data_IF_891526314141
#
_entry.id   IF_891526314141
#
_cell.length_a   1.000
_cell.length_b   1.000
_cell.length_c   1.000
_cell.angle_alpha   90.00
_cell.angle_beta   90.00
_cell.angle_gamma   90.00
#
_symmetry.space_group_name_H-M   'P 1'
#
loop_
_entity.id
_entity.type
_entity.pdbx_description
1 polymer ?
#
# COMPACT_ATOMS: atom_id res chain seq x y z
N UNK A 1 -6.35 21.73 19.12
CA UNK A 1 -4.93 20.18 19.23
C UNK A 1 -5.47 19.67 18.66
N UNK A 2 -4.98 19.17 17.40
CA UNK A 2 -3.46 18.71 17.18
C UNK A 2 -2.55 18.64 16.23
N UNK A 3 -1.87 18.64 15.52
CA UNK A 3 -0.96 18.35 14.20
C UNK A 3 -1.87 17.73 12.97
N UNK A 4 -1.17 19.12 12.40
CA UNK A 4 -0.69 19.13 11.12
C UNK A 4 0.72 19.11 10.82
N UNK A 5 0.86 17.72 10.88
CA UNK A 5 2.22 17.00 10.35
C UNK A 5 2.48 17.15 9.10
N UNK A 6 3.23 18.03 8.34
CA UNK A 6 3.83 17.67 7.20
C UNK A 6 3.30 16.90 6.22
N UNK A 7 3.04 17.86 5.33
CA UNK A 7 2.37 17.25 3.81
C UNK A 7 3.31 16.45 3.01
N UNK A 8 3.85 15.04 3.35
CA UNK A 8 4.26 14.71 3.03
C UNK A 8 3.38 13.49 2.64
N UNK A 9 2.83 13.74 0.91
CA UNK A 9 1.56 13.05 0.53
C UNK A 9 1.50 11.68 0.67
N UNK A 10 0.19 11.29 1.73
CA UNK A 10 0.10 9.88 1.88
C UNK A 10 0.18 9.06 1.30
N UNK A 11 1.08 8.15 1.12
CA UNK A 11 1.50 7.06 -0.08
C UNK A 11 0.25 5.75 -0.28
N UNK A 12 -1.16 6.57 0.01
CA UNK A 12 -1.81 5.52 0.06
C UNK A 12 -2.81 5.13 -1.18
N UNK A 13 -2.09 5.91 -2.44
CA UNK A 13 -2.76 5.87 -3.85
C UNK A 13 -1.04 5.12 -4.18
N UNK A 14 -0.69 4.88 -3.98
CA UNK A 14 0.68 4.18 -4.08
C UNK A 14 1.12 2.51 -3.64
N UNK A 15 -0.13 2.23 -2.20
CA UNK A 15 -0.13 1.16 -2.03
C UNK A 15 -0.13 -0.17 -2.72
N UNK A 16 -0.93 -0.40 -3.51
CA UNK A 16 -1.73 -1.04 -4.62
C UNK A 16 -0.38 -1.70 -5.32
N UNK A 17 0.32 -0.79 -5.85
CA UNK A 17 1.43 -0.69 -6.52
C UNK A 17 2.71 -1.20 -5.90
N UNK A 18 2.78 -0.75 -4.54
CA UNK A 18 3.63 -1.36 -3.64
C UNK A 18 3.60 -2.60 -3.21
N UNK A 19 2.63 -3.03 -3.52
CA UNK A 19 2.16 -4.50 -2.45
C UNK A 19 2.32 -5.96 -3.45
N UNK A 20 1.93 -5.26 -4.82
CA UNK A 20 2.49 -6.16 -5.79
C UNK A 20 3.70 -5.84 -6.43
N UNK A 21 4.60 -5.10 -6.09
CA UNK A 21 6.14 -5.16 -5.99
C UNK A 21 6.45 -4.15 -8.12
N UNK A 22 5.04 -3.21 -7.96
CA UNK A 22 5.28 -2.74 -9.50
C UNK A 22 5.82 -1.04 -9.31
N UNK A 23 6.62 -1.09 -8.15
CA UNK A 23 6.90 0.51 -8.18
C UNK A 23 8.63 0.44 -8.00
N UNK A 24 9.09 1.98 -8.95
CA UNK A 24 10.40 1.68 -8.75
C UNK A 24 11.49 1.36 -7.32
N UNK A 25 12.78 1.22 -7.03
CA UNK A 25 13.15 1.36 -6.19
C UNK A 25 13.21 2.58 -5.15
N UNK A 26 13.25 3.62 -6.01
CA UNK A 26 13.35 4.70 -5.43
C UNK A 26 11.80 4.83 -5.05
N UNK A 27 10.55 4.51 -5.26
CA UNK A 27 9.80 5.04 -4.38
C UNK A 27 9.26 4.09 -3.48
N UNK A 28 9.96 2.99 -3.91
CA UNK A 28 9.53 1.29 -2.82
C UNK A 28 10.02 2.03 -1.01
N UNK A 29 11.49 2.86 -1.61
CA UNK A 29 11.51 2.70 -0.61
C UNK A 29 11.33 4.28 0.20
N UNK A 30 10.65 5.09 -0.44
CA UNK A 30 10.06 6.10 0.11
C UNK A 30 8.62 5.84 0.81
N UNK A 31 7.61 4.69 0.24
CA UNK A 31 6.95 3.93 0.78
C UNK A 31 7.46 3.59 2.19
N UNK A 32 8.29 2.41 2.06
CA UNK A 32 8.58 1.66 3.25
C UNK A 32 9.13 2.52 4.19
N UNK A 33 9.70 3.54 4.09
CA UNK A 33 9.71 4.81 5.09
C UNK A 33 9.01 5.29 6.03
N UNK A 34 7.77 5.49 5.27
CA UNK A 34 6.71 5.73 5.75
C UNK A 34 5.84 5.74 6.39
N UNK A 35 5.64 4.02 6.34
CA UNK A 35 4.86 2.89 6.50
C UNK A 35 5.50 2.84 7.93
N UNK A 36 7.01 2.95 8.78
CA UNK A 36 7.74 2.82 9.68
C UNK A 36 7.28 3.81 10.71
N UNK A 37 7.00 5.28 9.96
CA UNK A 37 6.62 5.96 10.71
C UNK A 37 5.11 6.61 10.97
N UNK A 38 4.09 6.18 10.57
CA UNK A 38 3.15 6.44 10.11
C UNK A 38 1.50 5.34 10.28
N UNK A 39 1.47 4.68 11.29
CA UNK A 39 0.48 3.83 11.93
C UNK A 39 -0.53 3.80 10.98
N UNK A 40 -1.35 5.62 10.16
CA UNK A 40 -2.28 4.93 9.45
C UNK A 40 -1.92 4.38 8.42
N UNK A 41 -0.99 4.84 7.54
CA UNK A 41 -0.66 4.14 6.20
C UNK A 41 0.25 2.37 6.30
N UNK A 42 0.58 2.73 7.73
CA UNK A 42 0.26 0.86 7.65
C UNK A 42 -1.02 -0.01 8.17
N UNK A 43 -1.75 0.46 8.38
CA UNK A 43 -2.83 -0.29 8.79
C UNK A 43 -3.32 -0.19 7.38
N UNK A 44 -3.80 1.19 6.57
CA UNK A 44 -4.26 1.09 4.76
C UNK A 44 -3.55 -0.21 4.27
N UNK A 45 -2.04 -0.37 4.36
CA UNK A 45 -0.95 -1.10 3.76
C UNK A 45 -1.61 -3.12 3.86
N UNK A 46 -1.59 -3.13 5.41
CA UNK A 46 -2.37 -4.17 6.14
C UNK A 46 -3.87 -4.68 5.26
N UNK A 47 -4.56 -4.08 5.10
CA UNK A 47 -5.60 -3.71 4.22
C UNK A 47 -5.93 -4.29 2.53
N UNK A 48 -4.66 -3.37 2.43
CA UNK A 48 -4.36 -3.66 0.45
C UNK A 48 -3.67 -5.24 0.50
N UNK A 49 -3.16 -5.55 1.43
CA UNK A 49 -2.24 -6.66 1.41
C UNK A 49 -2.92 -8.41 1.69
N UNK A 50 -3.81 -7.82 2.51
CA UNK A 50 -4.82 -8.55 2.68
C UNK A 50 -5.70 -9.44 1.78
N UNK A 51 -6.09 -7.82 0.85
CA UNK A 51 -6.54 -8.13 -0.55
C UNK A 51 -6.21 -8.75 -2.03
N UNK A 52 -4.89 -8.35 -1.77
CA UNK A 52 -3.75 -9.01 -2.86
C UNK A 52 -3.92 -10.52 -2.35
N UNK A 53 -3.72 -10.84 -1.08
CA UNK A 53 -3.73 -11.97 -1.10
C UNK A 53 -4.91 -13.36 -1.12
N UNK A 54 -5.64 -12.66 -0.83
CA UNK A 54 -7.19 -13.22 -1.41
C UNK A 54 -6.94 -12.72 -2.89
N UNK A 55 -7.01 -12.60 -3.50
CA UNK A 55 -6.38 -12.43 -5.30
C UNK A 55 -5.46 -13.56 -5.63
N UNK A 56 -4.63 -13.59 -4.62
CA UNK A 56 -3.89 -14.43 -4.85
C UNK A 56 -4.17 -16.41 -5.50
N UNK A 57 -5.42 -16.10 -4.73
CA UNK A 57 -6.13 -17.52 -4.84
C UNK A 57 -6.82 -17.89 -6.11
N UNK A 58 -7.08 -16.76 -6.65
CA UNK A 58 -7.63 -16.57 -7.91
C UNK A 58 -7.22 -16.97 -8.99
N UNK A 59 -7.87 -17.14 -10.35
CA UNK A 59 -7.39 -16.82 -11.55
C UNK A 59 -7.80 -16.10 -12.03
N UNK A 60 -7.52 -15.60 -13.43
CA UNK A 60 -8.10 -14.12 -14.49
C UNK A 60 -9.37 -14.93 -14.84
N UNK A 61 -9.45 -16.26 -14.87
CA UNK A 61 -10.47 -17.03 -15.58
C UNK A 61 -11.92 -17.29 -14.58
N UNK A 62 -11.42 -17.46 -12.97
CA UNK A 62 -12.35 -17.06 -12.32
C UNK A 62 -13.23 -16.09 -12.16
N UNK A 63 -12.68 -14.76 -12.52
CA UNK A 63 -13.21 -13.40 -12.45
C UNK A 63 -13.99 -13.69 -13.39
N UNK A 64 -13.96 -13.97 -14.80
CA UNK A 64 -14.59 -14.04 -16.22
C UNK A 64 -16.05 -14.85 -16.13
N UNK A 65 -16.54 -15.50 -15.41
CA UNK A 65 -17.91 -16.12 -14.77
C UNK A 65 -19.00 -15.32 -14.28
#
# INVERSE_FOLDING_TARGET
MTADHGEDPHVRQSLGAYVLDALTAGETRTVSRHLQSCDRCAADYMEVAEAVSLLALITVEDLLE
#
